data_IF_602122491820
#
_entry.id   IF_602122491820
#
_cell.length_a   1.000
_cell.length_b   1.000
_cell.length_c   1.000
_cell.angle_alpha   90.00
_cell.angle_beta   90.00
_cell.angle_gamma   90.00
#
_symmetry.space_group_name_H-M   'P 1'
#
loop_
_entity.id
_entity.type
_entity.pdbx_description
1 polymer ?
#
# COMPACT_ATOMS: atom_id res chain seq x y z
N UNK A 1 6.56 -0.36 -15.65
CA UNK A 1 5.45 0.54 -15.05
C UNK A 1 4.43 -0.72 -13.86
N UNK A 2 3.98 -0.36 -12.73
CA UNK A 2 2.87 -0.75 -12.12
C UNK A 2 1.70 -0.76 -12.59
N UNK A 3 0.84 -1.98 -12.40
CA UNK A 3 -0.47 -1.88 -12.47
C UNK A 3 -1.12 -0.74 -12.21
N UNK A 4 -2.20 0.21 -12.52
CA UNK A 4 -3.19 1.12 -12.51
C UNK A 4 -4.36 -0.03 -12.10
N UNK A 5 -5.21 0.60 -11.46
CA UNK A 5 -6.70 0.23 -11.37
C UNK A 5 -7.40 -0.06 -12.25
N UNK A 6 -7.44 0.37 -13.74
CA UNK A 6 -7.75 -0.17 -14.96
C UNK A 6 -6.83 -1.03 -16.09
N UNK A 7 -5.81 -1.15 -15.96
CA UNK A 7 -4.56 -1.94 -16.55
C UNK A 7 -3.93 -3.12 -15.74
N UNK A 8 -4.13 -4.40 -16.23
CA UNK A 8 -3.78 -5.80 -16.18
C UNK A 8 -2.26 -5.62 -16.89
N UNK A 9 -0.66 -5.92 -16.29
CA UNK A 9 -0.04 -6.19 -16.78
C UNK A 9 0.16 -7.80 -16.28
N UNK A 10 0.87 -8.94 -16.92
CA UNK A 10 1.12 -9.90 -16.43
C UNK A 10 2.17 -10.07 -15.51
N UNK A 11 2.53 -11.19 -14.72
CA UNK A 11 3.62 -10.43 -14.03
C UNK A 11 5.26 -11.24 -14.67
N UNK A 12 5.16 -11.47 -15.77
CA UNK A 12 6.36 -11.83 -17.02
C UNK A 12 6.47 -10.70 -17.80
N UNK A 13 5.47 -9.57 -17.99
CA UNK A 13 5.71 -8.39 -18.67
C UNK A 13 6.26 -7.36 -17.30
N UNK A 14 5.95 -6.84 -16.28
CA UNK A 14 6.49 -6.74 -15.14
C UNK A 14 8.08 -5.85 -15.24
N UNK A 15 8.15 -4.68 -15.53
CA UNK A 15 9.53 -4.20 -16.03
C UNK A 15 9.63 -3.51 -14.58
N UNK A 16 10.83 -4.11 -14.11
CA UNK A 16 11.58 -3.86 -12.54
C UNK A 16 12.24 -2.20 -13.08
N UNK A 17 12.32 -1.75 -12.61
CA UNK A 17 13.42 -0.37 -12.05
C UNK A 17 14.77 -0.33 -12.58
N UNK A 18 15.33 -0.27 -13.67
CA UNK A 18 16.78 -0.77 -14.02
C UNK A 18 17.25 0.22 -13.26
N UNK A 19 18.50 0.04 -12.10
CA UNK A 19 19.81 0.48 -11.38
C UNK A 19 20.99 1.88 -12.31
N UNK A 20 20.45 1.80 -13.52
CA UNK A 20 21.44 2.29 -14.12
C UNK A 20 20.78 3.80 -14.49
N UNK A 21 19.42 3.28 -15.49
CA UNK A 21 18.30 4.50 -15.56
C UNK A 21 17.72 5.16 -14.32
N UNK A 22 17.41 4.33 -13.03
CA UNK A 22 17.59 5.11 -11.99
C UNK A 22 18.35 6.55 -11.46
N UNK A 23 19.87 5.91 -11.88
CA UNK A 23 20.86 7.32 -11.65
C UNK A 23 20.71 8.22 -12.61
N UNK A 24 20.64 7.77 -14.02
CA UNK A 24 20.28 8.45 -14.77
C UNK A 24 19.17 9.47 -14.76
N UNK A 25 18.23 9.22 -14.22
CA UNK A 25 17.02 9.82 -13.99
C UNK A 25 17.33 10.95 -12.42
N UNK A 26 17.52 10.60 -11.85
CA UNK A 26 17.54 11.31 -10.73
C UNK A 26 18.85 12.93 -11.02
N UNK A 27 19.67 12.14 -11.68
CA UNK A 27 20.66 13.20 -12.13
C UNK A 27 19.96 14.07 -13.26
N UNK A 28 19.61 13.71 -14.33
CA UNK A 28 18.67 14.33 -15.08
C UNK A 28 17.82 15.37 -14.48
N UNK A 29 16.80 14.85 -13.72
CA UNK A 29 15.67 15.48 -13.22
C UNK A 29 16.27 16.34 -12.02
N UNK A 30 16.95 16.24 -11.28
CA UNK A 30 17.19 16.71 -9.81
C UNK A 30 15.86 16.49 -8.73
N UNK A 31 15.21 15.39 -8.74
CA UNK A 31 14.08 15.06 -8.39
C UNK A 31 14.57 14.35 -6.45
N UNK A 32 13.61 15.28 -5.71
CA UNK A 32 13.79 14.69 -3.97
C UNK A 32 13.69 13.24 -3.73
N UNK A 33 13.22 12.72 -4.66
CA UNK A 33 12.87 11.35 -3.79
C UNK A 33 12.28 10.64 -5.25
N UNK A 34 12.83 8.77 -5.30
CA UNK A 34 12.72 8.09 -6.64
C UNK A 34 11.51 7.14 -6.14
N UNK A 35 10.17 6.93 -6.48
CA UNK A 35 9.14 5.63 -6.89
C UNK A 35 9.64 4.96 -7.41
N UNK A 36 10.46 3.70 -6.97
CA UNK A 36 10.70 2.07 -7.58
C UNK A 36 9.58 1.30 -8.32
N UNK A 37 9.80 0.80 -8.87
CA UNK A 37 9.34 -0.32 -9.05
C UNK A 37 9.95 -1.57 -9.63
N UNK A 38 9.52 -2.72 -8.04
CA UNK A 38 10.31 -3.86 -7.54
C UNK A 38 9.21 -4.72 -7.18
N UNK A 39 7.81 -4.80 -8.16
CA UNK A 39 7.27 -6.21 -7.89
C UNK A 39 5.77 -5.77 -7.14
N UNK A 40 5.37 -4.47 -7.07
CA UNK A 40 4.06 -4.20 -6.01
C UNK A 40 3.52 -3.92 -7.48
N UNK A 41 2.07 -3.21 -6.98
CA UNK A 41 1.06 -3.36 -7.80
C UNK A 41 0.05 -2.41 -6.98
N UNK A 42 -0.72 -1.79 -7.95
CA UNK A 42 -2.04 -0.82 -7.23
C UNK A 42 -3.22 -1.77 -7.39
N UNK A 43 -4.12 -0.96 -6.63
CA UNK A 43 -5.17 -1.93 -6.12
C UNK A 43 -5.74 -3.08 -5.11
N UNK A 44 -7.01 -3.83 -4.72
CA UNK A 44 -7.29 -4.61 -4.13
C UNK A 44 -7.15 -6.09 -4.59
N UNK A 45 -7.08 -6.05 -6.40
CA UNK A 45 -7.40 -7.23 -6.80
C UNK A 45 -5.98 -7.55 -8.15
N UNK A 46 -4.67 -6.37 -6.98
CA UNK A 46 -3.69 -6.55 -8.12
C UNK A 46 -2.94 -7.78 -8.08
N UNK A 47 -3.03 -8.55 -7.15
CA UNK A 47 -1.99 -10.50 -7.42
C UNK A 47 -2.81 -11.41 -7.54
N UNK A 48 -2.53 -12.01 -8.69
CA UNK A 48 -3.37 -13.84 -8.27
C UNK A 48 -2.40 -14.30 -7.77
N UNK A 49 -1.48 -14.29 -7.33
CA UNK A 49 -0.38 -14.87 -6.28
C UNK A 49 0.00 -13.72 -5.35
N UNK A 50 0.67 -14.64 -3.93
CA UNK A 50 1.47 -13.71 -3.42
C UNK A 50 2.23 -13.35 -3.62
N UNK A 51 2.54 -11.43 -3.54
CA UNK A 51 3.89 -10.46 -4.81
C UNK A 51 5.16 -11.31 -3.66
N UNK A 52 5.73 -11.38 -4.41
CA UNK A 52 7.18 -11.53 -4.04
C UNK A 52 7.93 -10.06 -4.55
N UNK A 53 8.79 -9.59 -4.00
CA UNK A 53 9.72 -8.19 -3.74
C UNK A 53 11.02 -8.30 -4.87
N UNK A 54 11.62 -7.69 -5.45
CA UNK A 54 12.95 -8.12 -5.95
C UNK A 54 13.93 -6.98 -4.80
N UNK A 55 13.96 -7.67 -3.79
CA UNK A 55 14.44 -6.85 -2.85
C UNK A 55 16.40 -7.27 -3.01
N UNK A 56 16.60 -7.33 -3.79
CA UNK A 56 18.09 -7.83 -4.14
C UNK A 56 18.17 -6.70 -5.49
N UNK A 57 17.07 -6.49 -6.50
CA UNK A 57 17.28 -5.23 -7.11
C UNK A 57 16.63 -3.96 -6.37
N UNK A 58 16.26 -3.98 -5.45
CA UNK A 58 16.09 -2.92 -4.48
C UNK A 58 17.69 -1.86 -3.85
N UNK A 59 18.15 -3.26 -3.21
CA UNK A 59 19.85 -3.40 -2.56
C UNK A 59 20.61 -2.55 -3.86
N UNK A 60 20.42 -3.17 -5.22
CA UNK A 60 21.36 -2.71 -6.09
C UNK A 60 21.18 -0.86 -5.87
N UNK A 61 19.61 -0.69 -6.39
CA UNK A 61 19.36 0.98 -6.33
C UNK A 61 19.66 1.94 -5.05
N UNK A 62 19.25 1.74 -4.13
CA UNK A 62 20.04 2.01 -2.79
C UNK A 62 20.91 1.82 -2.63
N UNK A 63 21.85 1.45 -3.76
CA UNK A 63 23.57 1.55 -2.92
C UNK A 63 23.86 2.70 -4.39
N UNK A 64 23.33 2.64 -5.18
CA UNK A 64 23.68 4.22 -6.37
C UNK A 64 23.20 5.48 -6.61
N UNK A 65 21.35 5.32 -5.88
CA UNK A 65 20.60 6.01 -5.78
C UNK A 65 20.62 7.26 -4.74
N UNK A 66 21.31 8.32 -4.53
CA UNK A 66 21.39 9.07 -3.64
C UNK A 66 20.53 9.94 -2.78
N UNK A 67 18.90 9.88 -3.56
CA UNK A 67 17.75 10.17 -2.97
C UNK A 67 16.78 9.16 -2.58
N UNK A 68 15.71 9.46 -1.43
CA UNK A 68 15.11 8.47 -0.89
C UNK A 68 14.05 8.06 -1.39
N UNK A 69 14.14 6.54 -1.66
CA UNK A 69 13.48 5.63 -2.35
C UNK A 69 11.72 5.78 -1.98
N UNK A 70 11.01 5.35 -2.73
CA UNK A 70 9.67 4.93 -2.44
C UNK A 70 9.25 4.00 -2.72
N UNK A 71 8.18 3.06 -2.03
CA UNK A 71 7.55 2.15 -2.39
C UNK A 71 6.40 2.39 -2.71
N UNK A 72 5.64 2.34 -3.86
CA UNK A 72 3.91 2.32 -4.54
C UNK A 72 3.34 0.76 -4.03
N UNK A 73 2.05 0.99 -4.03
CA UNK A 73 1.41 -0.04 -4.55
C UNK A 73 1.53 -1.39 -3.61
N UNK A 74 1.86 -0.62 -2.02
CA UNK A 74 2.49 -1.66 -1.08
C UNK A 74 1.27 -1.61 0.10
N UNK A 75 0.06 -1.47 -0.24
CA UNK A 75 -1.44 -1.88 1.04
C UNK A 75 -1.26 -3.46 1.03
N UNK A 76 -1.33 -3.69 2.23
CA UNK A 76 -1.19 -4.86 2.43
C UNK A 76 -2.41 -5.69 2.15
N UNK A 77 -3.69 -5.18 2.50
CA UNK A 77 -5.28 -5.58 2.39
C UNK A 77 -5.12 -6.37 4.13
N UNK A 78 -5.12 -5.85 5.24
CA UNK A 78 -5.50 -6.68 6.21
C UNK A 78 -6.53 -7.52 6.43
N UNK A 79 -6.29 -8.77 6.91
CA UNK A 79 -7.68 -9.57 6.77
C UNK A 79 -8.68 -9.71 7.93
N UNK A 80 -8.79 -8.83 8.97
CA UNK A 80 -9.51 -8.22 9.67
C UNK A 80 -10.44 -7.02 9.14
N UNK A 81 -9.58 -6.12 8.44
CA UNK A 81 -10.32 -4.71 7.94
C UNK A 81 -11.26 -5.34 6.34
N UNK A 82 -10.72 -6.87 5.75
CA UNK A 82 -11.15 -7.23 4.84
C UNK A 82 -12.50 -7.73 5.26
N UNK A 83 -12.44 -8.83 6.22
CA UNK A 83 -13.28 -9.33 7.12
C UNK A 83 -14.56 -8.46 7.10
N UNK A 84 -14.57 -7.26 8.27
CA UNK A 84 -15.64 -6.34 8.20
C UNK A 84 -15.77 -5.60 6.94
N UNK A 85 -15.29 -5.36 6.36
CA UNK A 85 -15.90 -5.09 5.01
C UNK A 85 -16.42 -5.85 4.50
N UNK A 86 -16.38 -7.07 4.30
CA UNK A 86 -17.24 -8.39 3.66
C UNK A 86 -18.38 -8.78 4.49
N UNK A 87 -18.49 -8.43 5.96
CA UNK A 87 -19.28 -8.76 6.79
C UNK A 87 -20.69 -7.96 6.63
N UNK A 88 -20.26 -7.20 6.26
CA UNK A 88 -21.28 -5.94 6.08
C UNK A 88 -21.82 -5.33 4.57
N UNK A 89 -21.13 -6.68 3.98
CA UNK A 89 -21.77 -6.67 2.29
C UNK A 89 -20.84 -6.37 1.27
N UNK A 90 -19.25 -5.92 1.50
CA UNK A 90 -18.72 -5.20 0.28
C UNK A 90 -18.46 -7.00 -0.61
N UNK A 91 -18.25 -6.89 -1.65
CA UNK A 91 -18.07 -8.23 -2.69
C UNK A 91 -16.11 -7.90 -3.27
N UNK A 92 -15.32 -8.65 -2.66
CA UNK A 92 -13.92 -8.44 -2.68
C UNK A 92 -13.55 -9.76 -2.91
N UNK A 93 -14.01 -10.60 -3.99
CA UNK A 93 -13.39 -11.63 -3.83
C UNK A 93 -11.66 -11.93 -4.39
N UNK A 94 -11.19 -12.35 -3.70
CA UNK A 94 -9.54 -12.78 -4.08
C UNK A 94 -8.48 -11.36 -3.52
N UNK A 95 -9.46 -10.29 -3.16
CA UNK A 95 -8.42 -9.23 -2.76
C UNK A 95 -7.34 -9.30 -1.57
N UNK A 96 -6.04 -9.12 -2.23
CA UNK A 96 -4.46 -9.72 -1.42
C UNK A 96 -3.83 -8.14 -1.89
N UNK A 97 -2.94 -8.09 -0.88
CA UNK A 97 -1.73 -7.33 -1.12
C UNK A 97 -0.32 -7.48 -0.65
N UNK A 98 0.51 -6.78 -0.36
CA UNK A 98 1.76 -7.36 0.27
C UNK A 98 2.11 -7.48 1.48
N UNK A 99 2.58 -8.45 2.04
CA UNK A 99 2.67 -9.08 3.46
C UNK A 99 3.85 -8.21 4.10
N UNK A 100 3.54 -8.07 5.19
CA UNK A 100 3.76 -6.93 6.03
C UNK A 100 5.20 -7.29 6.12
N UNK A 101 5.82 -8.65 6.30
CA UNK A 101 7.37 -9.15 6.17
C UNK A 101 7.94 -8.82 5.20
N UNK A 102 7.23 -8.64 3.82
CA UNK A 102 8.14 -8.62 2.87
C UNK A 102 8.42 -6.70 2.79
N UNK A 103 7.22 -6.28 3.74
CA UNK A 103 7.21 -4.41 3.47
C UNK A 103 8.79 -4.17 4.32
N UNK A 104 8.75 -4.88 5.71
CA UNK A 104 9.49 -4.73 6.58
C UNK A 104 11.24 -5.22 6.06
N UNK A 105 10.88 -6.24 4.91
CA UNK A 105 12.66 -6.35 4.10
C UNK A 105 12.58 -5.36 3.24
N UNK A 106 11.75 -4.44 2.67
CA UNK A 106 12.02 -3.55 1.88
C UNK A 106 12.34 -2.60 2.35
N UNK A 107 11.86 -2.16 3.42
CA UNK A 107 12.44 -0.97 4.63
C UNK A 107 13.46 -1.13 5.01
N UNK A 108 14.16 -2.03 5.35
CA UNK A 108 15.43 -2.66 5.91
C UNK A 108 16.87 -3.02 4.48
N UNK A 109 15.80 -2.72 3.44
CA UNK A 109 16.99 -3.02 1.93
C UNK A 109 16.98 -1.80 1.08
N UNK A 110 16.19 -0.14 2.36
CA UNK A 110 16.39 0.96 1.78
C UNK A 110 15.59 1.82 1.28
N UNK A 111 14.39 1.49 1.04
CA UNK A 111 12.78 2.13 1.42
C UNK A 111 12.34 2.94 2.23
N UNK A 112 12.69 4.37 2.14
CA UNK A 112 12.22 5.35 2.69
C UNK A 112 10.88 5.86 3.26
N UNK A 113 10.13 5.66 2.19
CA UNK A 113 8.49 5.85 2.23
C UNK A 113 7.80 5.06 1.48
N UNK A 114 6.65 4.47 2.22
CA UNK A 114 5.89 3.51 1.70
C UNK A 114 4.42 4.52 1.35
N UNK A 115 4.04 4.31 0.44
CA UNK A 115 2.45 4.66 0.23
C UNK A 115 1.69 3.64 0.34
N UNK A 116 0.42 3.91 1.44
CA UNK A 116 -0.25 3.31 1.49
C UNK A 116 -2.07 3.46 1.20
N UNK A 117 -2.99 3.42 0.40
CA UNK A 117 -3.95 3.48 0.07
C UNK A 117 -4.89 2.52 -0.11
N UNK A 118 -5.42 1.29 -0.33
CA UNK A 118 -6.18 0.49 -0.13
C UNK A 118 -6.51 -0.30 0.58
N UNK A 119 -5.66 -0.18 1.78
CA UNK A 119 -5.93 -0.56 3.49
C UNK A 119 -6.66 0.35 3.93
N UNK A 120 -6.71 1.87 3.59
CA UNK A 120 -7.46 3.15 4.28
C UNK A 120 -8.84 3.26 3.53
N UNK A 121 -8.91 2.95 2.38
CA UNK A 121 -10.56 2.83 1.64
C UNK A 121 -11.09 1.97 2.03
N UNK A 122 -10.70 0.65 2.43
CA UNK A 122 -11.30 -0.56 2.95
C UNK A 122 -11.95 -0.18 4.25
N UNK A 123 -10.54 -0.16 5.04
CA UNK A 123 -11.08 0.27 6.14
C UNK A 123 -12.51 1.76 6.66
N UNK A 124 -12.54 2.39 5.99
CA UNK A 124 -13.70 3.84 5.73
C UNK A 124 -14.56 3.00 4.91
N UNK A 125 -14.56 1.95 3.96
CA UNK A 125 -15.55 1.83 3.20
C UNK A 125 -16.72 0.57 4.86
N UNK A 126 -15.88 -0.46 5.22
CA UNK A 126 -15.99 -1.16 6.35
C UNK A 126 -16.64 -0.41 7.09
N UNK A 127 -16.07 -0.01 7.62
CA UNK A 127 -16.57 1.10 8.87
C UNK A 127 -17.75 1.81 8.77
N UNK A 128 -18.11 2.64 7.59
CA UNK A 128 -18.96 3.02 6.98
C UNK A 128 -20.51 2.04 7.03
N UNK A 129 -20.35 0.34 6.53
CA UNK A 129 -21.37 -0.13 6.21
C UNK A 129 -21.71 -0.84 8.11
N UNK A 130 -20.61 -1.15 8.34
CA UNK A 130 -21.38 -1.22 9.98
C UNK A 130 -21.87 -0.39 10.20
N UNK A 131 -21.24 0.90 10.72
CA UNK A 131 -22.42 1.86 11.05
C UNK A 131 -23.71 2.16 11.37
N UNK A 132 -23.87 1.69 9.61
CA UNK A 132 -25.47 1.89 9.06
C UNK A 132 -25.97 0.67 8.89
N UNK A 133 -25.79 -0.94 9.11
CA UNK A 133 -26.30 -1.55 9.44
C UNK A 133 -26.72 -1.79 10.70
N UNK A 134 -25.86 -1.09 11.64
CA UNK A 134 -25.82 -0.64 13.34
C UNK A 134 -26.97 -0.14 13.95
N UNK A 135 -26.84 1.15 12.94
CA UNK A 135 -27.81 2.01 13.81
C UNK A 135 -28.25 2.85 12.91
N UNK A 136 -29.09 2.34 11.95
CA UNK A 136 -30.07 2.30 10.95
C UNK A 136 -31.12 4.08 10.69
N UNK A 137 -31.04 4.07 12.30
CA UNK A 137 -31.76 5.29 12.55
C UNK A 137 -30.89 7.07 12.19
N UNK A 138 -29.30 6.84 12.58
CA UNK A 138 -28.65 7.64 11.87
C UNK A 138 -27.79 8.22 10.70
N UNK A 139 -28.59 9.91 10.78
CA UNK A 139 -28.74 10.02 9.22
C UNK A 139 -27.87 11.28 9.53
N UNK A 140 -27.17 11.56 10.28
CA UNK A 140 -26.31 12.72 10.49
C UNK A 140 -24.45 12.28 10.15
N UNK A 141 -24.35 12.64 8.36
CA UNK A 141 -23.00 12.31 8.04
C UNK A 141 -22.01 12.27 8.83
N UNK A 142 -22.06 13.42 9.99
CA UNK A 142 -20.62 13.87 10.71
C UNK A 142 -20.60 12.11 12.05
N UNK A 143 -21.56 11.71 12.10
CA UNK A 143 -21.50 10.36 12.99
C UNK A 143 -20.63 9.33 11.98
N UNK A 144 -21.48 9.32 10.65
CA UNK A 144 -21.40 7.88 9.79
C UNK A 144 -19.82 8.01 9.89
N UNK A 145 -19.29 9.59 9.12
CA UNK A 145 -18.01 9.71 8.61
C UNK A 145 -16.98 9.81 10.15
N UNK A 146 -17.46 10.34 10.91
CA UNK A 146 -16.69 9.70 12.55
C UNK A 146 -16.16 8.15 12.90
N UNK A 147 -17.16 7.18 12.23
CA UNK A 147 -16.83 5.88 12.69
C UNK A 147 -15.58 5.40 11.34
N UNK A 148 -15.98 5.94 10.01
CA UNK A 148 -15.29 5.83 9.14
C UNK A 148 -13.27 6.74 9.22
N UNK A 149 -13.55 7.76 10.16
CA UNK A 149 -12.36 8.07 10.80
C UNK A 149 -11.28 7.19 11.56
N UNK A 150 -12.30 6.47 12.64
CA UNK A 150 -11.49 5.66 14.00
C UNK A 150 -10.74 4.47 12.89
N UNK A 151 -12.04 4.18 11.68
CA UNK A 151 -11.10 2.75 11.43
C UNK A 151 -9.84 3.22 10.64
N UNK A 152 -9.80 4.28 10.28
CA UNK A 152 -8.66 4.74 9.24
C UNK A 152 -7.72 4.99 10.39
N UNK A 153 -7.59 5.41 11.56
CA UNK A 153 -6.45 5.36 12.14
C UNK A 153 -6.29 4.34 12.63
N UNK A 154 -6.82 3.60 12.90
CA UNK A 154 -6.21 2.25 13.40
C UNK A 154 -5.60 1.38 12.49
N UNK A 155 -6.22 1.34 11.23
CA UNK A 155 -4.79 1.19 10.23
C UNK A 155 -3.42 2.30 10.07
N UNK A 156 -4.07 3.76 10.42
CA UNK A 156 -2.90 4.47 10.31
C UNK A 156 -1.49 3.63 11.46
N UNK A 157 -2.19 3.52 12.82
CA UNK A 157 -1.13 3.40 13.70
C UNK A 157 -0.70 2.17 13.60
N UNK A 158 -1.52 1.48 13.06
CA UNK A 158 -0.57 -0.49 12.75
C UNK A 158 0.22 -0.29 11.22
N UNK A 159 0.51 0.74 10.78
CA UNK A 159 1.23 0.98 9.47
C UNK A 159 2.57 1.60 10.12
N UNK A 160 2.06 2.99 10.85
CA UNK A 160 3.40 3.41 11.66
C UNK A 160 4.11 2.25 12.58
N UNK A 161 3.81 1.62 13.64
CA UNK A 161 4.25 0.49 13.93
C UNK A 161 4.81 -0.28 12.99
N UNK A 162 4.41 -0.90 11.83
CA UNK A 162 4.96 -1.68 11.32
C UNK A 162 6.19 -1.48 10.19
N UNK A 163 6.10 -0.15 10.05
CA UNK A 163 7.46 0.72 9.33
C UNK A 163 8.37 1.05 10.14
N UNK A 164 8.28 0.95 11.71
CA UNK A 164 9.22 1.56 12.68
C UNK A 164 9.29 2.80 12.82
N UNK A 165 8.50 3.40 12.39
CA UNK A 165 8.36 5.00 12.67
C UNK A 165 7.59 5.88 13.99
N UNK A 166 7.34 4.73 14.82
CA UNK A 166 6.59 4.82 16.11
C UNK A 166 7.60 5.71 17.25
N UNK A 167 7.32 7.09 17.51
CA UNK A 167 8.61 7.74 18.51
C UNK A 167 9.01 8.75 17.60
N UNK A 168 9.48 8.68 15.67
CA UNK A 168 9.90 9.38 15.67
C UNK A 168 9.69 10.64 14.60
N UNK A 169 8.38 11.18 14.98
CA UNK A 169 8.29 12.46 14.32
C UNK A 169 8.48 13.87 15.17
#
# INVERSE_FOLDING_TARGET
MGVEDEISVSANEAVYTDPEQAVEFVERTGCDSLAIAIGTSHGAYKFKAQPKLAIDRLKQIAATVHVPLVLHGASAVPPDVLELATRYGAELPGAKGVPPESIREAIGGGISKVNIDTDLRLAFTGRVREFLAESPEVFDPRKILSAAIEGMKDVIRSKIELFGSSGKA
#
